data_IF_243840284108
#
_entry.id   IF_243840284108
#
_cell.length_a   1.000
_cell.length_b   1.000
_cell.length_c   1.000
_cell.angle_alpha   90.00
_cell.angle_beta   90.00
_cell.angle_gamma   90.00
#
_symmetry.space_group_name_H-M   'P 1'
#
loop_
_entity.id
_entity.type
_entity.pdbx_description
1 polymer ?
#
# COMPACT_ATOMS: atom_id res chain seq x y z
N UNK A 1 9.57 23.92 -6.11
CA UNK A 1 9.53 22.53 -5.53
C UNK A 1 10.52 21.41 -5.85
N UNK A 2 11.06 20.47 -5.59
CA UNK A 2 11.86 19.31 -5.88
C UNK A 2 10.76 18.26 -5.14
N UNK A 3 9.69 17.98 -5.82
CA UNK A 3 9.73 16.35 -6.07
C UNK A 3 10.05 15.42 -5.80
N UNK A 4 9.18 14.67 -4.12
CA UNK A 4 10.67 13.52 -3.98
C UNK A 4 9.60 12.14 -4.12
N UNK A 5 10.36 11.12 -4.63
CA UNK A 5 9.23 9.86 -4.51
C UNK A 5 10.22 9.13 -4.05
N UNK A 6 9.88 7.93 -3.17
CA UNK A 6 9.96 6.83 -2.05
C UNK A 6 9.22 5.57 -2.40
N UNK A 7 10.42 4.63 -2.57
CA UNK A 7 9.38 3.37 -2.70
C UNK A 7 10.21 2.45 -1.68
N UNK A 8 8.66 1.93 -1.62
CA UNK A 8 9.18 0.26 -0.15
C UNK A 8 8.75 -0.71 -0.98
N UNK A 9 8.99 -2.03 -0.62
CA UNK A 9 8.44 -3.01 -0.89
C UNK A 9 8.56 -3.75 0.41
N UNK A 10 7.38 -4.51 0.59
CA UNK A 10 6.89 -5.42 1.29
C UNK A 10 6.01 -6.87 0.88
N UNK A 11 6.65 -8.45 1.38
CA UNK A 11 6.96 -9.43 1.64
C UNK A 11 5.62 -9.64 2.44
N UNK A 12 5.47 -9.24 3.62
CA UNK A 12 4.76 -9.54 4.64
C UNK A 12 3.59 -8.66 4.70
N UNK A 13 2.57 -8.97 5.39
CA UNK A 13 2.08 -7.96 5.92
C UNK A 13 2.13 -6.43 7.20
N UNK A 14 2.13 -5.30 6.77
CA UNK A 14 2.40 -4.21 7.14
C UNK A 14 1.82 -3.21 7.47
N UNK A 15 2.03 -2.07 8.24
CA UNK A 15 1.38 -0.89 8.46
C UNK A 15 2.06 0.55 8.01
N UNK A 16 1.38 0.80 7.62
CA UNK A 16 1.85 2.42 7.05
C UNK A 16 1.98 3.28 8.22
N UNK A 17 2.91 4.27 8.96
CA UNK A 17 2.50 5.21 10.22
C UNK A 17 2.89 6.23 9.24
N UNK A 18 2.29 7.44 8.74
CA UNK A 18 2.28 8.89 8.27
C UNK A 18 3.16 9.48 9.10
N UNK A 19 3.57 9.37 10.47
CA UNK A 19 3.96 9.96 11.14
C UNK A 19 5.09 10.36 11.05
N UNK A 20 5.95 8.99 10.79
CA UNK A 20 7.31 8.37 10.42
C UNK A 20 7.14 8.46 9.42
N UNK A 21 6.16 9.52 8.18
CA UNK A 21 7.32 9.60 6.70
C UNK A 21 6.88 11.31 6.34
N UNK A 22 7.30 12.07 7.08
CA UNK A 22 7.33 13.15 7.54
C UNK A 22 8.24 14.31 6.75
N UNK A 23 8.92 13.49 5.81
CA UNK A 23 9.83 13.88 4.98
C UNK A 23 8.82 15.51 3.86
N UNK A 24 9.48 16.68 3.89
CA UNK A 24 9.43 17.89 2.87
C UNK A 24 8.24 18.59 3.38
N UNK A 25 6.69 17.76 3.75
CA UNK A 25 6.00 18.38 4.56
C UNK A 25 4.51 17.13 5.01
N UNK A 26 5.03 16.39 4.76
CA UNK A 26 3.86 14.91 4.83
C UNK A 26 3.86 14.27 3.38
N UNK A 27 3.18 13.02 2.94
CA UNK A 27 2.54 12.58 2.11
C UNK A 27 1.58 13.00 1.27
N UNK A 28 1.72 13.34 0.02
CA UNK A 28 0.71 13.95 -0.95
C UNK A 28 0.29 13.02 -1.85
N UNK A 29 0.91 11.87 -2.03
CA UNK A 29 0.20 10.97 -2.69
C UNK A 29 0.94 9.44 -2.23
N UNK A 30 0.39 8.44 -1.89
CA UNK A 30 0.45 7.42 -1.52
C UNK A 30 -0.12 5.97 -2.60
N UNK A 31 0.59 5.23 -3.31
CA UNK A 31 0.00 4.30 -4.32
C UNK A 31 0.56 2.47 -4.23
N UNK A 32 -0.09 2.06 -4.11
CA UNK A 32 -0.26 0.51 -3.13
C UNK A 32 -0.20 -0.35 -4.29
N UNK A 33 0.78 -1.13 -4.89
CA UNK A 33 0.56 -2.34 -5.70
C UNK A 33 1.07 -3.63 -5.67
N UNK A 34 0.24 -4.45 -5.71
CA UNK A 34 0.64 -5.67 -5.12
C UNK A 34 1.05 -6.07 -6.71
N UNK A 35 2.11 -7.15 -6.54
CA UNK A 35 2.81 -7.49 -8.35
C UNK A 35 1.89 -8.63 -8.65
N UNK A 36 1.77 -8.67 -9.78
CA UNK A 36 0.66 -9.40 -10.63
C UNK A 36 0.07 -10.91 -10.41
N UNK A 37 1.40 -11.72 -9.95
CA UNK A 37 1.30 -13.08 -8.98
C UNK A 37 0.97 -12.65 -7.71
N UNK A 38 1.24 -12.00 -7.19
CA UNK A 38 0.90 -11.59 -5.55
C UNK A 38 -0.47 -12.40 -4.98
N UNK A 39 -0.68 -12.60 -3.81
CA UNK A 39 -1.95 -12.91 -3.44
C UNK A 39 -2.47 -11.31 -3.30
N UNK A 40 -3.84 -11.32 -2.94
CA UNK A 40 -4.55 -9.86 -2.86
C UNK A 40 -3.69 -9.54 -1.72
N UNK A 41 -3.93 -7.82 -1.11
CA UNK A 41 -4.07 -7.14 0.08
C UNK A 41 -5.60 -6.43 0.28
N UNK A 42 -5.42 -6.47 1.54
CA UNK A 42 -6.62 -6.14 2.20
C UNK A 42 -6.40 -5.11 3.11
N UNK A 43 -7.11 -4.20 2.78
CA UNK A 43 -7.02 -3.00 4.27
C UNK A 43 -7.89 -3.45 5.66
N UNK A 44 -7.34 -3.21 6.62
CA UNK A 44 -7.56 -3.68 8.23
C UNK A 44 -8.56 -2.16 8.48
N UNK A 45 -9.01 -1.60 7.93
CA UNK A 45 -10.63 -0.34 8.17
C UNK A 45 -11.81 -0.82 8.37
N UNK A 46 -12.02 -2.21 7.91
CA UNK A 46 -13.39 -2.99 8.10
C UNK A 46 -14.24 -2.71 6.69
N UNK A 47 -14.13 -2.38 5.78
CA UNK A 47 -14.48 -2.08 4.23
C UNK A 47 -13.99 -3.51 3.74
N UNK A 48 -13.26 -4.26 3.87
CA UNK A 48 -12.91 -4.94 3.08
C UNK A 48 -12.29 -4.86 1.67
N UNK A 49 -11.75 -3.94 1.59
CA UNK A 49 -11.54 -3.69 0.38
C UNK A 49 -10.17 -4.14 -0.12
N UNK A 50 -10.44 -5.13 -1.55
CA UNK A 50 -9.27 -5.67 -2.25
C UNK A 50 -8.51 -4.95 -3.00
N UNK A 51 -7.18 -5.23 -2.62
CA UNK A 51 -5.81 -4.52 -3.56
C UNK A 51 -5.45 -5.34 -4.64
N UNK A 52 -5.05 -5.36 -5.55
CA UNK A 52 -4.47 -6.24 -6.81
C UNK A 52 -3.94 -5.41 -7.79
N UNK A 53 -3.32 -6.10 -8.53
CA UNK A 53 -2.16 -5.40 -9.88
C UNK A 53 -3.26 -4.86 -10.55
N UNK A 54 -4.53 -4.93 -10.72
CA UNK A 54 -5.25 -4.32 -11.85
C UNK A 54 -5.97 -3.39 -10.81
N UNK A 55 -6.18 -3.62 -9.61
CA UNK A 55 -6.91 -2.27 -8.82
C UNK A 55 -6.22 -2.33 -7.56
N UNK A 56 -5.47 -0.99 -8.05
CA UNK A 56 -4.39 -0.66 -6.95
C UNK A 56 -4.96 0.19 -6.03
N UNK A 57 -4.41 0.37 -5.13
CA UNK A 57 -4.87 1.60 -4.13
C UNK A 57 -3.85 2.62 -3.85
N UNK A 58 -4.98 3.62 -4.45
CA UNK A 58 -4.22 5.11 -4.58
C UNK A 58 -4.91 6.29 -3.54
N UNK A 59 -4.18 7.02 -2.63
CA UNK A 59 -4.61 8.53 -2.24
C UNK A 59 -3.90 9.41 -2.83
N UNK A 60 -4.85 10.21 -3.22
CA UNK A 60 -3.98 11.76 -3.79
C UNK A 60 -4.46 12.84 -3.12
N UNK A 61 -4.02 13.63 -2.57
CA UNK A 61 -4.38 14.81 -1.76
C UNK A 61 -3.93 16.44 -2.00
N UNK A 62 -4.78 16.96 -1.60
CA UNK A 62 -4.12 18.62 -2.10
C UNK A 62 -3.72 19.12 -0.77
N UNK A 63 -3.77 18.18 0.36
CA UNK A 63 -3.52 18.61 1.96
C UNK A 63 -2.57 17.38 2.16
N UNK A 64 -1.09 17.59 2.44
CA UNK A 64 -0.24 16.77 2.46
C UNK A 64 -0.78 15.89 4.27
N UNK A 65 -0.50 14.84 4.30
CA UNK A 65 -0.96 13.34 5.22
C UNK A 65 0.34 13.49 6.14
N UNK A 66 0.26 14.02 7.35
CA UNK A 66 1.18 14.28 8.67
C UNK A 66 0.63 13.37 9.43
N UNK A 67 0.03 12.44 9.70
CA UNK A 67 -0.48 11.55 10.90
C UNK A 67 -1.65 11.00 10.38
N UNK A 68 -1.71 9.41 10.76
CA UNK A 68 -2.84 8.38 10.57
C UNK A 68 -1.76 7.19 10.66
N UNK A 69 -2.56 6.13 10.96
CA UNK A 69 -2.17 4.33 10.68
C UNK A 69 -3.00 3.85 9.80
N UNK A 70 -2.24 3.26 8.88
CA UNK A 70 -3.17 2.14 8.02
C UNK A 70 -2.57 0.55 8.18
N UNK A 71 -3.29 0.06 7.80
CA UNK A 71 -2.95 -1.23 7.94
C UNK A 71 -3.40 -2.56 7.00
N UNK A 72 -2.28 -2.97 6.29
CA UNK A 72 -2.51 -4.07 5.39
C UNK A 72 -2.19 -5.62 5.42
N UNK A 73 -3.14 -6.30 5.32
CA UNK A 73 -2.84 -7.78 5.08
C UNK A 73 -2.91 -8.59 3.66
N UNK A 74 -1.74 -9.21 3.47
CA UNK A 74 -2.11 -10.68 2.53
C UNK A 74 -3.31 -11.55 2.64
N UNK A 75 -3.76 -11.66 1.96
CA UNK A 75 -5.27 -12.20 1.78
C UNK A 75 -4.96 -13.59 1.41
N UNK A 76 -4.94 -14.18 2.99
CA UNK A 76 -4.03 -16.12 2.57
C UNK A 76 -5.63 -16.82 1.79
N UNK A 77 -6.75 -16.57 2.04
CA UNK A 77 -7.93 -17.03 1.75
C UNK A 77 -7.85 -17.68 0.88
N UNK A 78 -8.34 -19.21 1.05
CA UNK A 78 -8.42 -20.41 -0.50
C UNK A 78 -9.35 -19.81 -1.51
N UNK A 79 -10.22 -19.71 -1.03
CA UNK A 79 -11.59 -18.66 -2.29
C UNK A 79 -10.86 -17.85 -2.88
N UNK A 80 -9.71 -17.12 -2.55
CA UNK A 80 -9.06 -16.45 -3.16
C UNK A 80 -7.43 -16.70 -3.96
N UNK A 81 -7.33 -17.65 -3.39
CA UNK A 81 -5.65 -18.32 -3.58
C UNK A 81 -6.43 -19.44 -4.92
N UNK A 82 -7.09 -19.34 -5.88
CA UNK A 82 -7.12 -20.75 -6.71
C UNK A 82 -5.44 -20.58 -7.62
N UNK A 83 -5.02 -21.71 -7.01
CA UNK A 83 -3.74 -22.07 -8.13
C UNK A 83 -2.68 -22.49 -7.05
N UNK A 84 -1.86 -21.50 -6.32
CA UNK A 84 -0.73 -21.60 -5.91
C UNK A 84 -0.43 -22.35 -4.48
N UNK A 85 0.26 -23.48 -4.49
CA UNK A 85 0.85 -24.24 -3.24
C UNK A 85 1.53 -23.46 -2.11
N UNK A 86 2.39 -22.01 -2.43
CA UNK A 86 2.69 -21.32 -1.78
C UNK A 86 2.12 -19.72 -2.25
N UNK A 87 1.40 -19.02 -1.27
CA UNK A 87 1.22 -18.05 -1.19
C UNK A 87 2.28 -16.64 -1.81
N UNK A 88 2.13 -16.14 -2.93
CA UNK A 88 3.22 -15.66 -3.45
C UNK A 88 2.94 -13.62 -2.77
N UNK A 89 3.94 -13.38 -1.92
CA UNK A 89 3.39 -12.07 -1.25
C UNK A 89 4.61 -11.10 -1.48
N UNK A 90 3.96 -9.97 -2.29
CA UNK A 90 4.76 -9.06 -3.31
C UNK A 90 3.90 -7.70 -2.87
N UNK A 91 4.36 -6.62 -2.22
CA UNK A 91 3.54 -5.62 -2.55
C UNK A 91 4.27 -4.29 -2.52
N UNK A 92 4.80 -3.12 -3.90
CA UNK A 92 5.11 -1.82 -3.86
C UNK A 92 4.46 -0.76 -3.62
N UNK A 93 5.00 -0.04 -2.37
CA UNK A 93 4.07 0.82 -2.07
C UNK A 93 5.13 2.59 -2.23
N UNK A 94 4.50 3.33 -3.16
CA UNK A 94 5.16 4.52 -3.41
C UNK A 94 4.70 5.61 -2.77
N UNK A 95 5.42 6.18 -2.64
CA UNK A 95 5.38 7.87 -1.53
C UNK A 95 5.51 8.98 -2.35
N UNK A 96 4.77 10.04 -2.35
CA UNK A 96 5.37 11.31 -3.44
C UNK A 96 5.56 12.03 -1.85
N UNK A 97 6.29 13.09 -1.89
CA UNK A 97 6.60 14.40 -0.69
C UNK A 97 6.71 15.41 -1.97
N UNK A 98 5.43 16.33 -1.33
CA UNK A 98 5.76 17.66 -2.06
C UNK A 98 5.79 17.98 -3.66
N UNK A 99 4.91 18.51 -3.98
CA UNK A 99 4.54 19.01 -5.54
C UNK A 99 5.01 20.16 -5.46
#
# INVERSE_FOLDING_TARGET
MKTIYHSEQFTDDFEINFSEKNDCKGVVKLEIHPHELSVPLLIKDGSGQRITAQAPFVINTNHPIVDGLIRFEFSEYPALTAVQTTPFKKAIVRYLYCE
#
